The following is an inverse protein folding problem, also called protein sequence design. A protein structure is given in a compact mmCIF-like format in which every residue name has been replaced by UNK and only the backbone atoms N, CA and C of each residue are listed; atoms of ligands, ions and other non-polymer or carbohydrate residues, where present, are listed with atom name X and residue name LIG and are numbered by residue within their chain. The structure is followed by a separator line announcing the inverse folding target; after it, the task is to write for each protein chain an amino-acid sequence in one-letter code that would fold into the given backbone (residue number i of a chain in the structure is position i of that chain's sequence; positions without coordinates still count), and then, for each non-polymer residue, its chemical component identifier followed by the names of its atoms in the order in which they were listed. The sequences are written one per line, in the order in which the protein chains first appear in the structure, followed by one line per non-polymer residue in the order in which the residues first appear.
data_IF_849065178908
#
_entry.id   IF_849065178908
#
_cell.length_a   1.000
_cell.length_b   1.000
_cell.length_c   1.000
_cell.angle_alpha   90.00
_cell.angle_beta   90.00
_cell.angle_gamma   90.00
#
_symmetry.space_group_name_H-M   'P 1'
#
loop_
_entity.id
_entity.type
_entity.pdbx_description
1 polymer ?
#
# COMPACT_ATOMS: atom_id res chain seq x y z
N UNK A 1 -35.76 20.60 24.57
CA UNK A 1 -35.19 20.94 25.94
C UNK A 1 -33.55 20.25 25.50
N UNK A 2 -32.47 20.73 25.91
CA UNK A 2 -31.02 20.80 25.55
C UNK A 2 -30.65 19.48 26.74
N UNK A 3 -30.03 18.14 26.75
CA UNK A 3 -29.68 17.55 27.69
C UNK A 3 -28.04 17.72 27.64
N UNK A 4 -27.52 18.13 28.54
CA UNK A 4 -26.05 18.43 29.32
C UNK A 4 -25.15 17.30 29.66
N UNK A 5 -24.44 16.59 28.90
CA UNK A 5 -23.71 15.62 29.52
C UNK A 5 -22.54 16.04 30.66
N UNK A 6 -22.10 15.28 31.27
CA UNK A 6 -21.32 15.90 31.97
C UNK A 6 -20.63 17.22 31.77
N UNK A 7 -19.25 16.32 30.42
CA UNK A 7 -18.69 17.31 30.14
C UNK A 7 -18.82 17.96 29.25
N UNK A 8 -20.04 18.58 29.23
CA UNK A 8 -20.74 20.19 29.03
C UNK A 8 -20.76 21.51 29.93
N UNK A 9 -20.92 20.83 31.33
CA UNK A 9 -20.61 21.23 32.12
C UNK A 9 -19.78 22.36 32.70
N UNK A 10 -20.06 23.63 32.55
CA UNK A 10 -19.29 24.56 33.51
C UNK A 10 -17.75 24.19 34.52
N UNK A 11 -17.03 24.74 34.41
CA UNK A 11 -15.78 23.98 35.22
C UNK A 11 -16.18 24.56 36.80
N UNK A 12 -16.42 23.76 37.68
CA UNK A 12 -16.97 24.02 38.58
C UNK A 12 -18.34 23.37 39.20
N UNK A 13 -18.88 22.59 38.50
CA UNK A 13 -20.30 21.53 38.97
C UNK A 13 -19.84 20.52 39.70
N UNK A 14 -20.26 20.13 41.01
CA UNK A 14 -20.06 18.89 41.43
C UNK A 14 -20.51 17.83 41.05
N UNK A 15 -20.69 17.04 40.45
CA UNK A 15 -20.63 16.37 39.14
C UNK A 15 -20.15 14.55 40.41
N UNK A 16 -21.37 13.73 40.39
CA UNK A 16 -21.11 12.54 41.14
C UNK A 16 -19.98 11.93 40.59
N UNK A 17 -18.67 11.37 41.02
CA UNK A 17 -17.57 10.46 41.03
C UNK A 17 -18.18 8.99 39.15
N UNK A 18 -19.12 8.73 40.05
CA UNK A 18 -19.85 7.51 39.59
C UNK A 18 -19.89 7.91 37.93
N UNK A 19 -20.79 9.01 37.77
CA UNK A 19 -21.78 9.32 36.93
C UNK A 19 -20.54 9.94 35.88
N UNK A 20 -19.09 10.50 36.55
CA UNK A 20 -18.21 10.77 35.65
C UNK A 20 -17.30 9.20 34.89
N UNK A 21 -17.13 8.52 35.72
CA UNK A 21 -16.54 7.28 34.78
C UNK A 21 -17.64 6.73 34.00
N UNK A 22 -19.12 6.70 34.15
CA UNK A 22 -19.64 6.06 33.13
C UNK A 22 -19.76 6.85 31.93
N UNK A 23 -20.02 8.61 32.01
CA UNK A 23 -19.55 9.33 30.56
C UNK A 23 -18.12 9.05 30.01
N UNK A 24 -16.83 8.69 30.75
CA UNK A 24 -15.66 8.54 30.27
C UNK A 24 -16.10 7.38 29.59
N UNK A 25 -16.38 6.14 29.88
CA UNK A 25 -16.83 4.85 29.62
C UNK A 25 -17.75 5.05 27.74
N UNK A 26 -18.58 5.60 28.31
CA UNK A 26 -19.12 6.42 27.24
C UNK A 26 -18.79 6.95 26.09
N UNK A 27 -17.79 8.36 26.73
CA UNK A 27 -17.10 8.87 25.37
C UNK A 27 -16.01 7.80 24.77
N UNK A 28 -15.29 7.50 25.16
CA UNK A 28 -13.93 5.82 24.76
C UNK A 28 -14.90 5.22 23.80
N UNK A 29 -16.08 4.38 24.09
CA UNK A 29 -16.56 3.83 22.94
C UNK A 29 -17.40 4.91 22.03
N UNK A 30 -17.58 6.23 22.28
CA UNK A 30 -18.22 6.77 20.68
C UNK A 30 -16.89 7.05 20.55
N UNK A 31 -15.38 7.26 20.99
CA UNK A 31 -14.50 7.52 20.16
C UNK A 31 -14.01 6.15 19.36
N UNK A 32 -14.45 4.95 19.68
CA UNK A 32 -13.90 3.78 19.13
C UNK A 32 -15.01 3.52 18.09
N UNK A 33 -16.05 3.82 18.43
CA UNK A 33 -17.03 3.73 17.13
C UNK A 33 -16.82 4.56 16.14
N UNK A 34 -17.00 5.71 16.35
CA UNK A 34 -16.04 6.52 15.33
C UNK A 34 -14.81 6.73 14.75
N UNK A 35 -13.97 6.20 14.78
CA UNK A 35 -12.57 5.38 14.54
C UNK A 35 -13.29 4.12 13.42
N UNK A 36 -13.58 3.23 13.72
CA UNK A 36 -14.32 2.25 12.88
C UNK A 36 -15.11 2.70 11.67
N UNK A 37 -16.08 3.48 11.97
CA UNK A 37 -16.71 4.19 10.75
C UNK A 37 -16.00 4.85 9.75
N UNK A 38 -14.98 5.84 10.75
CA UNK A 38 -14.04 6.16 9.53
C UNK A 38 -13.41 5.51 9.02
N UNK A 39 -12.63 4.87 9.89
CA UNK A 39 -12.21 3.63 8.74
C UNK A 39 -12.59 2.81 7.90
N UNK A 40 -14.17 2.88 7.99
CA UNK A 40 -14.99 1.88 7.14
C UNK A 40 -15.02 2.96 5.71
N UNK A 41 -15.15 4.03 6.27
CA UNK A 41 -15.25 5.30 5.17
C UNK A 41 -14.30 5.24 4.32
N UNK A 42 -12.97 5.65 4.81
CA UNK A 42 -11.47 5.39 3.97
C UNK A 42 -11.76 4.43 3.33
N UNK A 43 -11.95 3.13 3.24
CA UNK A 43 -11.91 2.14 2.76
C UNK A 43 -13.07 2.47 1.67
N UNK A 44 -14.15 2.71 1.64
CA UNK A 44 -14.92 2.90 0.70
C UNK A 44 -14.60 3.95 -0.54
N UNK A 45 -13.71 4.96 0.04
CA UNK A 45 -13.15 6.06 -0.61
C UNK A 45 -12.32 5.66 -1.16
N UNK A 46 -11.19 5.18 -0.96
CA UNK A 46 -9.69 4.05 -1.25
C UNK A 46 -10.75 3.62 -2.78
N UNK A 47 -11.73 2.66 -2.60
CA UNK A 47 -12.24 1.94 -3.49
C UNK A 47 -13.02 2.58 -4.55
N UNK A 48 -13.53 3.58 -4.03
CA UNK A 48 -14.40 4.57 -5.22
C UNK A 48 -12.99 4.77 -6.30
N UNK A 49 -12.27 5.56 -5.70
CA UNK A 49 -11.11 6.30 -6.32
C UNK A 49 -10.75 5.37 -7.58
N UNK A 50 -10.71 4.01 -6.84
CA UNK A 50 -9.66 2.59 -7.90
C UNK A 50 -10.71 2.31 -8.97
N UNK A 51 -11.83 2.52 -8.45
CA UNK A 51 -13.19 2.38 -9.36
C UNK A 51 -12.82 3.72 -10.66
N UNK A 52 -13.37 4.80 -10.14
CA UNK A 52 -13.32 5.76 -11.15
C UNK A 52 -12.54 5.74 -11.79
N UNK A 53 -10.86 5.55 -11.56
CA UNK A 53 -9.43 5.65 -12.35
C UNK A 53 -9.81 4.42 -13.39
N UNK A 54 -10.58 3.27 -13.27
CA UNK A 54 -10.55 1.91 -14.52
C UNK A 54 -11.22 1.67 -14.73
N UNK A 55 -12.74 2.70 -14.73
CA UNK A 55 -14.07 2.13 -15.15
C UNK A 55 -14.99 3.66 -15.90
N UNK A 56 -14.63 4.81 -15.02
CA UNK A 56 -15.63 6.16 -15.14
C UNK A 56 -14.52 7.03 -16.41
N UNK A 57 -15.18 6.36 -17.64
CA UNK A 57 -14.96 7.45 -18.84
C UNK A 57 -15.85 8.28 -19.02
N UNK A 58 -15.75 9.75 -19.40
CA UNK A 58 -16.56 10.45 -20.25
C UNK A 58 -17.04 11.28 -19.40
N UNK A 59 -17.41 12.98 -19.59
CA UNK A 59 -17.87 13.70 -18.89
C UNK A 59 -18.82 13.69 -17.77
N UNK A 60 -20.24 12.99 -18.19
CA UNK A 60 -21.24 12.42 -17.48
C UNK A 60 -21.30 12.07 -16.51
N UNK A 61 -20.43 10.56 -16.88
CA UNK A 61 -19.74 9.82 -15.61
C UNK A 61 -18.90 10.21 -15.05
N UNK A 62 -18.01 11.07 -15.03
CA UNK A 62 -16.82 11.26 -14.39
C UNK A 62 -18.39 12.32 -12.90
N UNK A 63 -18.45 12.95 -13.83
CA UNK A 63 -19.33 14.13 -12.68
C UNK A 63 -20.14 13.57 -11.77
N UNK A 64 -21.00 12.70 -12.39
CA UNK A 64 -21.69 11.15 -10.70
C UNK A 64 -20.96 10.61 -10.19
N UNK A 65 -19.40 10.14 -10.53
CA UNK A 65 -18.44 9.47 -9.61
C UNK A 65 -17.96 10.81 -8.47
N UNK A 66 -17.63 11.86 -9.47
CA UNK A 66 -17.43 12.65 -8.30
C UNK A 66 -18.27 13.11 -7.28
N UNK A 67 -19.67 13.42 -7.61
CA UNK A 67 -20.62 13.36 -6.37
C UNK A 67 -20.60 11.89 -5.41
N UNK A 68 -20.60 11.26 -5.71
CA UNK A 68 -20.41 9.84 -4.94
C UNK A 68 -19.10 10.14 -4.09
N UNK A 69 -17.90 10.47 -4.44
CA UNK A 69 -16.78 10.31 -3.76
C UNK A 69 -16.94 11.59 -2.61
N UNK A 70 -17.62 12.89 -3.18
CA UNK A 70 -17.68 14.01 -2.32
C UNK A 70 -19.01 13.40 -0.85
N UNK A 71 -19.78 12.58 -1.29
CA UNK A 71 -20.79 12.29 -0.68
C UNK A 71 -20.19 11.46 0.52
N UNK A 72 -18.93 10.32 0.73
CA UNK A 72 -18.36 9.80 0.86
C UNK A 72 -17.39 10.69 1.84
N UNK A 73 -16.68 11.65 1.33
CA UNK A 73 -15.69 13.39 2.19
C UNK A 73 -16.40 13.02 2.66
N UNK A 74 -17.91 13.89 2.96
CA UNK A 74 -18.40 14.51 3.85
C UNK A 74 -18.65 13.45 4.89
N UNK A 75 -18.59 12.13 5.03
CA UNK A 75 -19.10 11.21 6.13
C UNK A 75 -18.20 11.18 6.41
N UNK A 76 -16.98 11.29 5.88
CA UNK A 76 -15.61 11.24 6.70
C UNK A 76 -15.13 12.06 7.54
N UNK A 77 -15.71 13.60 7.01
CA UNK A 77 -15.55 15.15 7.83
C UNK A 77 -16.49 14.71 8.63
N UNK A 78 -17.69 14.06 9.08
CA UNK A 78 -18.40 14.03 10.07
C UNK A 78 -18.18 13.10 10.95
N UNK A 79 -18.02 12.14 11.04
CA UNK A 79 -16.63 10.92 11.46
C UNK A 79 -15.45 11.60 12.03
N UNK A 80 -14.64 12.32 11.62
CA UNK A 80 -13.51 12.63 12.04
C UNK A 80 -13.92 13.64 13.17
N UNK A 81 -15.36 14.42 12.92
CA UNK A 81 -15.51 15.56 13.77
C UNK A 81 -16.10 14.91 15.05
N UNK A 82 -17.28 13.76 14.66
CA UNK A 82 -17.51 12.72 15.97
C UNK A 82 -16.32 12.69 17.14
N UNK A 83 -15.34 12.06 16.15
CA UNK A 83 -14.21 11.55 17.16
C UNK A 83 -13.32 12.85 17.80
N UNK A 84 -13.47 13.94 17.15
CA UNK A 84 -12.50 14.89 17.79
C UNK A 84 -13.32 15.79 18.77
N UNK A 85 -14.84 15.39 18.93
CA UNK A 85 -15.80 15.87 20.10
C UNK A 85 -15.72 14.75 21.21
N UNK A 86 -15.75 13.78 20.95
CA UNK A 86 -15.18 13.00 21.88
C UNK A 86 -13.99 12.30 22.40
N UNK A 87 -13.02 13.06 22.05
CA UNK A 87 -11.62 12.95 22.82
C UNK A 87 -11.14 14.56 22.94
N UNK A 88 -12.15 15.35 22.69
CA UNK A 88 -12.06 16.66 23.57
C UNK A 88 -12.61 16.57 24.81
N UNK A 89 -13.93 15.96 24.95
CA UNK A 89 -14.24 15.74 26.25
C UNK A 89 -13.58 14.85 26.91
N UNK A 90 -12.87 13.30 26.87
CA UNK A 90 -11.76 12.76 27.31
C UNK A 90 -10.94 13.83 27.70
N UNK A 91 -10.19 14.69 27.14
CA UNK A 91 -9.06 15.28 27.31
C UNK A 91 -9.62 16.30 28.06
N UNK A 92 -10.41 16.92 28.17
CA UNK A 92 -10.86 17.91 29.51
C UNK A 92 -11.52 17.12 31.17
N UNK A 93 -11.65 15.96 30.71
CA UNK A 93 -11.54 15.25 32.10
C UNK A 93 -10.40 14.61 32.48
N UNK A 94 -9.47 14.47 31.62
CA UNK A 94 -8.59 13.55 32.01
C UNK A 94 -7.06 14.77 33.15
N UNK A 95 -7.71 16.23 32.28
CA UNK A 95 -7.28 17.41 32.85
C UNK A 95 -7.37 17.39 34.53
N UNK A 96 -9.09 16.85 34.67
CA UNK A 96 -9.18 17.56 35.85
C UNK A 96 -9.37 15.91 37.00
N UNK A 97 -9.22 15.40 36.57
CA UNK A 97 -9.06 13.67 37.42
C UNK A 97 -7.68 13.49 37.94
N UNK A 98 -6.83 14.36 37.07
CA UNK A 98 -5.23 13.24 37.39
C UNK A 98 -5.01 12.34 37.89
N UNK A 99 -5.95 11.27 36.86
CA UNK A 99 -5.28 10.10 36.60
C UNK A 99 -5.17 9.37 34.97
N UNK A 100 -4.09 8.95 34.72
CA UNK A 100 -3.38 8.97 33.49
C UNK A 100 -4.29 7.40 32.58
N UNK A 101 -5.77 8.12 32.61
CA UNK A 101 -6.77 7.18 32.23
C UNK A 101 -6.87 6.95 30.66
N UNK A 102 -6.11 7.15 29.78
CA UNK A 102 -6.02 7.46 28.57
C UNK A 102 -5.84 5.93 28.40
N UNK A 103 -6.80 5.02 27.49
CA UNK A 103 -6.68 4.15 26.70
C UNK A 103 -5.05 4.48 26.02
N UNK A 104 -4.18 3.08 26.04
CA UNK A 104 -2.88 3.89 25.30
C UNK A 104 -3.56 3.75 23.94
N UNK A 105 -4.25 3.51 23.34
CA UNK A 105 -4.93 3.41 21.87
C UNK A 105 -5.53 4.44 21.09
N UNK A 106 -6.14 5.64 21.97
CA UNK A 106 -6.56 6.61 21.72
C UNK A 106 -5.34 7.57 21.80
N UNK A 107 -5.50 8.88 20.34
CA UNK A 107 -4.84 9.60 20.16
C UNK A 107 -5.35 10.53 19.31
N UNK A 108 -4.12 12.09 19.42
CA UNK A 108 -4.71 13.32 18.71
C UNK A 108 -4.97 13.27 17.14
N UNK A 109 -6.34 12.65 16.52
CA UNK A 109 -5.98 12.61 14.99
C UNK A 109 -5.61 14.55 14.58
N UNK A 110 -5.27 14.29 13.98
CA UNK A 110 -4.67 15.35 12.55
C UNK A 110 -5.19 15.11 11.55
N UNK A 111 -5.33 16.06 10.51
CA UNK A 111 -5.61 15.91 9.26
C UNK A 111 -4.81 15.02 8.56
N UNK A 112 -3.49 15.12 8.57
CA UNK A 112 -2.75 14.49 8.11
C UNK A 112 -2.72 12.88 8.21
N UNK A 113 -3.17 12.52 9.50
CA UNK A 113 -3.61 10.88 9.79
C UNK A 113 -4.99 10.18 8.74
N UNK A 114 -5.56 11.01 8.81
CA UNK A 114 -7.15 10.83 7.57
C UNK A 114 -6.79 10.23 6.14
N UNK A 115 -5.96 9.10 6.21
CA UNK A 115 -6.12 9.14 4.55
C UNK A 115 -6.10 7.00 4.86
N UNK A 116 -6.56 7.01 3.66
CA UNK A 116 -6.71 5.30 3.46
C UNK A 116 -5.28 4.26 3.48
N UNK A 117 -5.63 3.42 4.16
CA UNK A 117 -4.81 2.40 4.48
C UNK A 117 -3.12 2.27 3.25
N UNK A 118 -4.24 2.19 1.95
CA UNK A 118 -2.97 1.93 0.59
C UNK A 118 -2.69 3.82 0.13
N UNK A 119 -3.03 4.59 0.98
CA UNK A 119 -2.93 6.30 0.32
C UNK A 119 -1.42 6.51 1.14
N UNK A 120 -0.60 6.95 -0.05
CA UNK A 120 0.24 7.64 0.24
C UNK A 120 0.47 8.91 0.44
N UNK A 121 1.26 9.96 1.14
CA UNK A 121 1.01 11.07 1.65
C UNK A 121 1.60 11.58 0.03
N UNK A 122 1.35 12.64 -0.52
CA UNK A 122 1.49 14.00 -1.73
C UNK A 122 3.04 13.54 -1.57
N UNK A 123 3.56 12.74 -2.54
CA UNK A 123 5.38 13.08 -2.71
C UNK A 123 5.64 11.60 -1.96
N UNK A 124 5.27 10.46 -1.15
CA UNK A 124 5.37 9.58 -0.96
C UNK A 124 5.57 8.76 -2.14
N UNK A 125 6.72 8.07 -2.19
CA UNK A 125 7.12 6.55 -3.24
C UNK A 125 6.64 5.28 -2.29
N UNK A 126 5.94 4.74 -2.73
CA UNK A 126 5.40 3.14 -2.68
C UNK A 126 6.34 2.90 -0.74
N UNK A 127 7.80 2.87 -1.04
CA UNK A 127 8.84 2.30 -0.06
C UNK A 127 8.72 3.24 0.95
N UNK A 128 8.23 4.99 0.97
CA UNK A 128 7.91 5.91 2.36
C UNK A 128 6.69 5.78 3.18
N UNK A 129 5.96 4.88 2.45
CA UNK A 129 4.42 4.98 3.31
C UNK A 129 4.30 4.53 4.29
N UNK A 130 3.93 5.43 5.76
CA UNK A 130 3.59 4.96 6.74
C UNK A 130 2.26 5.17 7.28
N UNK A 131 2.05 3.66 7.85
CA UNK A 131 0.15 3.41 7.69
C UNK A 131 0.08 4.59 8.78
N UNK A 132 -1.04 5.35 9.30
CA UNK A 132 -1.17 6.12 10.19
C UNK A 132 -1.96 5.61 11.71
N UNK A 133 -1.78 6.04 12.56
CA UNK A 133 -1.78 5.36 13.55
C UNK A 133 -3.10 4.30 13.85
N UNK A 134 -4.03 5.26 13.24
CA UNK A 134 -5.67 4.93 13.02
C UNK A 134 -6.06 3.29 12.50
N UNK A 135 -4.54 2.98 11.79
CA UNK A 135 -4.89 1.70 11.22
C UNK A 135 -3.67 0.92 12.10
N UNK A 136 -3.26 1.90 12.73
CA UNK A 136 -2.04 0.37 13.49
C UNK A 136 -2.60 -0.29 14.72
N UNK A 137 -3.52 0.99 15.56
CA UNK A 137 -3.94 0.62 16.44
C UNK A 137 -5.44 -0.29 16.89
N UNK A 138 -5.31 -1.43 16.73
CA UNK A 138 -6.70 -2.66 16.66
C UNK A 138 -7.99 -1.98 18.32
N UNK A 139 -9.27 -1.86 17.70
CA UNK A 139 -10.22 -1.33 18.36
C UNK A 139 -10.08 -2.57 19.34
N UNK A 140 -10.13 -2.38 21.01
CA UNK A 140 -10.47 -3.74 21.55
C UNK A 140 -11.50 -3.86 21.83
N UNK A 141 -11.58 -5.53 21.14
CA UNK A 141 -12.88 -6.51 21.37
C UNK A 141 -14.09 -6.27 20.25
N UNK A 142 -13.57 -6.84 19.05
CA UNK A 142 -15.18 -7.50 18.59
C UNK A 142 -14.53 -7.85 16.98
N UNK A 143 -15.19 -9.56 17.00
CA UNK A 143 -15.01 -10.27 15.80
C UNK A 143 -16.26 -9.50 14.63
N UNK A 144 -15.62 -8.44 14.59
CA UNK A 144 -16.93 -7.84 13.64
C UNK A 144 -16.18 -8.07 12.05
N UNK A 145 -17.06 -8.13 11.28
CA UNK A 145 -16.93 -7.65 9.79
C UNK A 145 -15.51 -7.09 9.01
N UNK A 146 -15.85 -6.12 9.89
CA UNK A 146 -14.95 -4.80 9.73
C UNK A 146 -13.42 -5.52 10.22
N UNK A 147 -13.32 -5.90 11.01
CA UNK A 147 -11.72 -6.80 11.37
C UNK A 147 -11.27 -7.43 10.17
N UNK A 148 -12.26 -8.66 9.84
CA UNK A 148 -11.78 -9.48 9.37
C UNK A 148 -11.52 -8.80 7.80
N UNK A 149 -11.95 -7.53 7.51
CA UNK A 149 -11.53 -6.67 5.94
C UNK A 149 -10.27 -5.86 6.51
N UNK A 150 -9.95 -5.43 7.65
CA UNK A 150 -8.85 -5.16 7.75
C UNK A 150 -7.67 -6.06 7.64
N UNK A 151 -7.72 -7.12 8.10
CA UNK A 151 -6.89 -8.13 7.97
C UNK A 151 -6.51 -8.64 7.12
N UNK A 152 -7.72 -8.53 5.89
CA UNK A 152 -7.31 -9.15 4.53
C UNK A 152 -6.48 -8.19 3.74
N UNK A 153 -7.29 -6.86 3.81
CA UNK A 153 -6.18 -5.24 3.64
C UNK A 153 -4.75 -5.71 3.96
N UNK A 154 -4.49 -5.48 5.32
CA UNK A 154 -3.04 -6.24 5.88
C UNK A 154 -1.94 -7.46 5.15
N UNK A 155 -3.46 -8.45 5.08
CA UNK A 155 -2.79 -9.53 4.29
C UNK A 155 -1.99 -9.53 3.11
N UNK A 156 -3.10 -8.77 1.69
CA UNK A 156 -2.50 -7.90 1.09
C UNK A 156 -1.46 -7.37 0.53
N UNK A 157 -1.38 -6.21 1.65
CA UNK A 157 0.06 -5.44 1.63
C UNK A 157 1.04 -5.88 1.72
N UNK A 158 0.94 -6.94 2.76
CA UNK A 158 2.23 -7.88 3.23
C UNK A 158 2.60 -8.81 2.00
N UNK A 159 1.36 -9.47 1.65
CA UNK A 159 1.40 -10.41 0.39
C UNK A 159 2.52 -9.37 -0.52
N UNK A 160 1.94 -8.21 -1.00
CA UNK A 160 2.48 -7.38 -1.73
C UNK A 160 4.30 -6.78 -1.19
N UNK A 161 4.08 -6.37 0.10
CA UNK A 161 5.50 -6.28 0.10
C UNK A 161 6.63 -7.57 0.32
N UNK A 162 5.85 -8.25 0.76
CA UNK A 162 6.68 -9.83 0.47
C UNK A 162 7.46 -10.16 -0.92
N UNK A 163 6.37 -10.43 -1.85
CA UNK A 163 6.52 -10.32 -3.25
C UNK A 163 7.75 -9.33 -3.93
N UNK A 164 7.62 -8.11 -3.22
CA UNK A 164 8.32 -6.96 -3.59
C UNK A 164 10.00 -7.06 -3.19
N UNK A 165 10.13 -7.55 -1.65
CA UNK A 165 11.38 -8.36 -1.48
C UNK A 165 12.37 -9.42 -2.09
N UNK A 166 11.24 -10.19 -1.81
CA UNK A 166 11.50 -11.60 -2.92
C UNK A 166 11.97 -11.16 -4.40
N UNK A 167 11.32 -10.36 -4.97
CA UNK A 167 12.06 -9.14 -6.39
C UNK A 167 13.35 -9.13 -6.49
N UNK A 168 13.20 -8.26 -5.18
CA UNK A 168 14.37 -7.44 -5.26
C UNK A 168 16.26 -8.21 -4.92
N UNK A 169 15.32 -9.31 -3.76
CA UNK A 169 16.58 -10.07 -3.82
C UNK A 169 16.80 -10.93 -4.95
N UNK A 170 15.94 -11.50 -5.92
CA UNK A 170 16.42 -12.09 -7.10
C UNK A 170 17.39 -11.02 -7.82
N UNK A 171 16.82 -9.44 -7.92
CA UNK A 171 17.46 -8.63 -8.70
C UNK A 171 18.88 -8.46 -8.02
N UNK A 172 19.38 -8.47 -6.41
CA UNK A 172 20.54 -8.70 -5.99
C UNK A 172 21.66 -9.83 -6.40
N UNK A 173 20.74 -10.76 -6.40
CA UNK A 173 21.37 -12.55 -6.93
C UNK A 173 21.89 -12.07 -8.73
N UNK A 174 20.96 -11.29 -9.40
CA UNK A 174 21.70 -11.42 -10.84
C UNK A 174 22.76 -10.16 -11.46
N UNK A 175 22.18 -9.57 -9.99
CA UNK A 175 23.45 -7.72 -10.60
C UNK A 175 24.50 -8.06 -10.81
N UNK A 176 25.39 -9.24 -10.08
CA UNK A 176 26.59 -9.99 -10.69
C UNK A 176 26.83 -10.06 -11.48
N UNK A 177 25.85 -10.93 -11.91
CA UNK A 177 26.18 -11.44 -13.22
C UNK A 177 26.19 -10.33 -14.44
N UNK A 178 25.25 -9.90 -14.47
CA UNK A 178 24.65 -8.39 -15.21
C UNK A 178 26.03 -7.62 -15.34
N UNK A 179 26.71 -7.19 -14.31
CA UNK A 179 28.03 -6.46 -14.14
C UNK A 179 28.80 -7.18 -14.46
N UNK A 180 29.24 -8.10 -14.41
CA UNK A 180 30.22 -8.85 -15.48
C UNK A 180 29.82 -9.25 -16.92
N UNK A 181 28.63 -9.19 -17.39
CA UNK A 181 28.36 -9.57 -19.26
C UNK A 181 28.36 -7.53 -19.36
N UNK A 182 27.93 -6.77 -18.53
CA UNK A 182 27.98 -5.69 -19.90
C UNK A 182 29.82 -5.28 -19.69
N UNK A 183 30.72 -5.28 -18.58
CA UNK A 183 32.11 -5.18 -18.59
C UNK A 183 32.31 -6.07 -19.93
N UNK A 184 32.07 -7.18 -19.94
CA UNK A 184 33.07 -8.08 -20.58
C UNK A 184 31.75 -8.21 -22.22
N UNK A 185 31.04 -7.59 -22.40
CA UNK A 185 30.50 -6.76 -23.80
C UNK A 185 30.83 -5.63 -24.41
N UNK A 186 31.04 -4.39 -23.59
CA UNK A 186 32.70 -3.30 -23.92
C UNK A 186 33.41 -3.98 -24.50
N UNK A 187 34.16 -5.04 -23.58
CA UNK A 187 35.46 -5.64 -24.25
C UNK A 187 35.17 -6.52 -25.59
N UNK A 188 33.80 -7.30 -25.91
CA UNK A 188 33.82 -7.65 -26.83
C UNK A 188 33.51 -6.97 -28.37
N UNK A 189 32.77 -5.75 -27.69
CA UNK A 189 32.34 -4.70 -28.84
C UNK A 189 33.54 -3.87 -29.40
N UNK A 190 34.32 -3.87 -28.30
CA UNK A 190 35.77 -2.93 -28.68
C UNK A 190 36.70 -3.77 -29.80
N UNK A 191 36.66 -5.17 -29.37
CA UNK A 191 37.47 -6.30 -30.20
C UNK A 191 36.60 -5.82 -31.65
N UNK A 192 34.95 -5.78 -31.55
CA UNK A 192 34.52 -6.21 -33.23
C UNK A 192 34.82 -4.88 -33.83
N UNK A 193 34.69 -3.68 -33.10
CA UNK A 193 35.05 -2.28 -33.95
C UNK A 193 36.65 -2.67 -34.51
N UNK A 194 37.71 -3.39 -33.93
CA UNK A 194 38.91 -3.00 -34.35
C UNK A 194 38.63 -4.14 -35.77
N UNK A 195 38.45 -5.61 -35.27
CA UNK A 195 38.36 -6.65 -36.15
C UNK A 195 37.47 -6.30 -37.28
N UNK A 196 36.68 -4.95 -37.65
CA UNK A 196 36.25 -4.54 -38.65
C UNK A 196 37.11 -3.90 -39.75
N UNK A 197 38.23 -3.55 -39.22
CA UNK A 197 38.85 -2.11 -40.30
C UNK A 197 39.48 -2.94 -41.51
N UNK A 198 39.70 -4.40 -41.27
CA UNK A 198 40.14 -5.14 -43.03
C UNK A 198 38.99 -5.62 -43.05
N UNK A 199 37.73 -5.73 -43.16
CA UNK A 199 36.70 -6.24 -43.26
C UNK A 199 35.66 -5.55 -44.43
N UNK A 200 36.01 -4.37 -44.08
CA UNK A 200 35.32 -3.39 -45.17
C UNK A 200 36.48 -3.07 -46.25
N UNK A 201 35.85 -3.08 -47.30
CA UNK A 201 36.94 -2.53 -48.99
C UNK A 201 36.78 -1.31 -49.12
N UNK A 202 37.85 -0.60 -48.85
CA UNK A 202 37.95 1.24 -48.64
C UNK A 202 38.02 1.38 -50.25
N UNK A 203 37.00 2.44 -50.37
CA UNK A 203 36.93 3.02 -51.96
C UNK A 203 38.12 4.30 -52.36
N UNK A 204 38.59 4.53 -51.24
CA UNK A 204 40.07 5.25 -51.54
C UNK A 204 41.28 5.18 -50.26
N UNK A 205 41.71 5.88 -50.44
CA UNK A 205 43.24 5.80 -49.36
C UNK A 205 42.49 6.51 -48.20
N UNK A 206 42.07 7.84 -48.37
CA UNK A 206 41.40 8.58 -47.55
C UNK A 206 40.50 8.06 -46.43
N UNK A 207 39.16 7.10 -47.37
CA UNK A 207 38.22 6.11 -46.52
C UNK A 207 38.76 5.04 -45.93
N UNK A 208 40.27 4.49 -46.17
CA UNK A 208 40.99 3.95 -45.45
C UNK A 208 41.20 4.36 -44.11
N UNK A 209 41.34 5.29 -44.28
CA UNK A 209 42.56 6.44 -42.90
C UNK A 209 41.12 6.56 -42.03
N UNK A 210 39.83 7.20 -42.81
CA UNK A 210 38.82 7.70 -42.01
C UNK A 210 37.94 6.67 -41.15
N UNK A 211 38.13 5.49 -42.05
CA UNK A 211 37.21 4.29 -41.13
C UNK A 211 38.16 3.52 -40.12
N UNK A 212 39.66 3.45 -40.27
CA UNK A 212 40.32 3.13 -39.44
C UNK A 212 39.99 3.63 -38.26
N UNK A 213 40.70 5.33 -38.38
CA UNK A 213 40.68 6.22 -37.07
C UNK A 213 39.09 6.06 -36.55
N UNK A 214 38.29 5.89 -37.05
CA UNK A 214 37.06 5.98 -36.56
C UNK A 214 36.26 5.20 -35.39
N UNK A 215 36.97 3.29 -36.18
CA UNK A 215 37.09 1.88 -35.70
C UNK A 215 37.90 2.21 -34.62
N UNK A 216 38.94 2.59 -34.24
CA UNK A 216 39.81 2.92 -32.94
C UNK A 216 39.41 3.84 -31.94
N UNK A 217 38.64 5.00 -32.67
CA UNK A 217 37.85 6.32 -31.53
C UNK A 217 36.89 5.38 -30.95
N UNK A 218 35.89 4.54 -31.81
CA UNK A 218 34.94 3.78 -31.10
C UNK A 218 35.37 2.33 -30.25
N UNK A 219 36.10 1.74 -30.29
CA UNK A 219 37.13 0.79 -29.59
C UNK A 219 37.39 1.56 -28.22
N UNK A 220 38.30 2.62 -28.54
CA UNK A 220 38.67 3.59 -27.40
C UNK A 220 37.36 3.80 -26.69
N UNK A 221 36.29 4.44 -26.96
CA UNK A 221 35.65 5.02 -26.33
C UNK A 221 34.43 3.70 -25.59
N UNK A 222 34.82 2.63 -25.86
CA UNK A 222 33.74 1.38 -25.58
C UNK A 222 34.88 0.59 -24.21
N UNK A 223 36.40 0.72 -24.30
CA UNK A 223 37.06 0.45 -23.21
C UNK A 223 36.60 1.31 -22.24
N UNK A 224 36.91 2.77 -22.70
CA UNK A 224 36.97 3.52 -21.17
C UNK A 224 35.23 2.85 -20.79
N UNK A 225 34.13 3.03 -21.29
CA UNK A 225 32.89 2.88 -20.86
C UNK A 225 32.72 1.50 -20.06
N UNK A 226 33.99 0.39 -20.34
CA UNK A 226 34.50 -0.63 -19.18
C UNK A 226 34.97 -0.27 -18.26
N UNK A 227 36.35 0.12 -18.24
CA UNK A 227 36.82 1.22 -16.93
C UNK A 227 35.81 1.60 -16.17
N UNK A 228 35.20 2.79 -16.63
CA UNK A 228 34.36 3.28 -15.91
C UNK A 228 33.22 2.66 -14.81
N UNK A 229 32.50 1.53 -15.85
CA UNK A 229 32.33 0.49 -14.73
C UNK A 229 32.81 -0.39 -14.22
N UNK A 230 34.01 -0.70 -14.14
CA UNK A 230 35.08 -1.40 -13.56
C UNK A 230 34.43 -0.18 -12.21
N UNK A 231 35.16 0.91 -12.47
CA UNK A 231 35.46 1.94 -11.24
C UNK A 231 34.11 1.54 -10.33
N UNK A 232 33.16 2.15 -11.10
CA UNK A 232 31.81 2.17 -9.92
C UNK A 232 31.51 1.43 -9.65
N UNK A 233 31.87 -0.01 -9.50
CA UNK A 233 31.03 -1.19 -9.33
C UNK A 233 31.68 -2.05 -8.54
N UNK A 234 33.47 -1.37 -8.27
CA UNK A 234 33.88 -2.23 -7.56
C UNK A 234 33.54 -2.24 -5.77
N UNK A 235 32.53 -1.59 -5.55
CA UNK A 235 32.20 -1.96 -3.88
C UNK A 235 30.79 -2.72 -3.86
N UNK A 236 30.24 -3.13 -5.19
CA UNK A 236 28.95 -3.65 -5.01
C UNK A 236 29.03 -4.75 -4.34
N UNK A 237 30.01 -5.87 -4.91
CA UNK A 237 29.46 -7.10 -3.77
C UNK A 237 30.03 -7.12 -2.51
N UNK A 238 30.55 -6.33 -2.24
CA UNK A 238 30.83 -5.80 -0.47
C UNK A 238 29.48 -4.96 -0.02
N UNK A 239 28.75 -4.88 -0.68
CA UNK A 239 27.68 -4.14 0.01
C UNK A 239 26.90 -5.64 -0.38
N UNK A 240 26.85 -6.21 -1.00
CA UNK A 240 25.31 -7.16 -1.77
C UNK A 240 25.75 -8.67 -0.41
N UNK A 241 27.25 -8.85 0.29
CA UNK A 241 27.89 -9.42 1.18
C UNK A 241 27.15 -9.08 2.19
N UNK A 242 27.83 -7.57 2.76
CA UNK A 242 26.89 -6.77 3.96
C UNK A 242 25.30 -7.11 4.00
N UNK A 243 24.80 -6.79 2.75
CA UNK A 243 22.99 -7.32 3.04
C UNK A 243 22.39 -9.24 2.92
N UNK A 244 23.60 -9.98 3.22
CA UNK A 244 23.17 -11.30 2.63
C UNK A 244 23.19 -12.30 4.11
N UNK A 245 23.10 -11.26 5.03
CA UNK A 245 23.28 -12.20 6.43
C UNK A 245 21.38 -11.59 7.09
N UNK A 246 20.47 -10.72 5.94
CA UNK A 246 18.92 -10.56 6.44
C UNK A 246 18.75 -12.32 5.76
N UNK A 247 19.02 -13.39 6.75
CA UNK A 247 17.49 -14.27 6.21
C UNK A 247 16.72 -14.47 6.65
N UNK A 248 15.73 -13.90 5.95
CA UNK A 248 14.29 -13.77 6.33
C UNK A 248 14.07 -15.53 6.68
N UNK A 249 14.04 -16.15 7.64
CA UNK A 249 13.40 -17.41 8.01
C UNK A 249 12.17 -17.22 7.52
N UNK A 250 12.03 -18.15 6.30
CA UNK A 250 10.64 -18.47 5.49
C UNK A 250 9.69 -18.94 6.12
N UNK A 251 10.15 -20.02 7.05
CA UNK A 251 9.50 -20.89 7.79
C UNK A 251 8.81 -21.13 9.46
N UNK A 252 8.95 -19.69 10.37
CA UNK A 252 8.83 -19.67 11.23
C UNK A 252 7.08 -19.26 11.87
N UNK A 253 6.63 -19.15 11.34
CA UNK A 253 4.97 -18.76 11.08
C UNK A 253 3.95 -18.86 9.40
N UNK A 254 3.93 -20.18 9.34
CA UNK A 254 2.33 -20.35 8.65
C UNK A 254 1.25 -20.47 9.42
N UNK A 255 0.53 -19.21 9.46
CA UNK A 255 -0.77 -18.98 9.67
C UNK A 255 -1.58 -20.01 9.80
N UNK A 256 -1.94 -21.18 10.10
CA UNK A 256 -2.71 -22.19 9.78
C UNK A 256 -4.20 -21.54 9.69
N UNK A 257 -4.65 -21.16 8.32
CA UNK A 257 -5.52 -21.42 7.95
C UNK A 257 -6.65 -22.31 8.06
N UNK A 258 -7.29 -22.43 8.73
CA UNK A 258 -8.59 -23.49 8.89
C UNK A 258 -9.21 -23.04 8.00
N UNK A 259 -9.52 -24.35 6.99
CA UNK A 259 -10.40 -24.77 6.03
C UNK A 259 -12.08 -24.62 6.50
N UNK A 260 -12.64 -23.91 6.36
CA UNK A 260 -14.27 -23.93 6.50
C UNK A 260 -14.63 -25.31 6.32
N UNK A 261 -15.58 -25.94 7.24
CA UNK A 261 -16.34 -27.30 7.25
C UNK A 261 -17.33 -27.35 5.72
N UNK A 262 -17.13 -28.76 5.08
CA UNK A 262 -17.57 -28.65 3.63
C UNK A 262 -19.52 -28.36 4.07
N UNK A 263 -19.85 -27.62 3.24
CA UNK A 263 -21.19 -27.28 3.15
C UNK A 263 -22.05 -28.89 2.51
N UNK A 264 -22.95 -29.24 3.32
CA UNK A 264 -23.37 -30.73 2.81
C UNK A 264 -24.35 -30.43 1.88
N UNK A 265 -24.37 -30.35 0.86
CA UNK A 265 -25.67 -30.31 -0.26
C UNK A 265 -26.68 -31.17 -0.66
N UNK A 266 -27.92 -30.78 0.92
CA UNK A 266 -28.66 -32.10 0.74
C UNK A 266 -30.12 -31.04 0.69
N UNK A 267 -30.58 -30.53 -0.54
CA UNK A 267 -31.80 -29.99 -0.86
C UNK A 267 -32.10 -30.39 -2.44
N UNK A 268 -32.29 -31.44 -2.56
CA UNK A 268 -32.92 -32.16 -3.73
C UNK A 268 -34.28 -32.36 -3.62
N UNK A 269 -35.08 -30.65 -4.09
CA UNK A 269 -36.74 -30.82 -4.16
C UNK A 269 -37.01 -31.48 -5.78
N UNK A 270 -37.67 -31.66 -6.34
CA UNK A 270 -38.09 -32.23 -7.74
C UNK A 270 -39.53 -30.94 -8.23
N UNK A 271 -38.62 -30.57 -8.76
CA UNK A 271 -39.81 -29.81 -9.81
C UNK A 271 -39.68 -30.05 -10.97
N UNK A 272 -40.80 -31.29 -12.02
CA UNK A 272 -41.08 -31.58 -13.35
C UNK A 272 -41.96 -30.62 -13.68
N UNK A 273 -41.48 -29.85 -14.82
CA UNK A 273 -42.23 -29.39 -15.61
C UNK A 273 -42.22 -29.81 -17.32
N UNK A 274 -43.36 -30.52 -17.96
CA UNK A 274 -43.09 -30.94 -19.24
C UNK A 274 -44.27 -29.79 -19.78
N UNK A 275 -43.71 -29.29 -21.18
CA UNK A 275 -44.73 -28.57 -22.36
C UNK A 275 -43.60 -28.73 -23.33
N UNK A 276 -43.34 -29.42 -24.60
CA UNK A 276 -44.36 -29.32 -25.74
C UNK A 276 -43.64 -28.61 -26.91
N UNK A 277 -42.39 -29.05 -27.59
CA UNK A 277 -42.19 -28.51 -29.22
C UNK A 277 -43.39 -28.58 -30.27
N UNK A 278 -44.05 -27.41 -31.22
CA UNK A 278 -44.75 -27.74 -32.07
C UNK A 278 -43.73 -27.63 -33.53
N UNK A 279 -43.68 -29.01 -34.19
CA UNK A 279 -43.49 -29.47 -35.71
C UNK A 279 -44.18 -28.44 -36.44
N UNK A 280 -43.25 -27.51 -37.81
CA UNK A 280 -43.33 -27.05 -38.72
C UNK A 280 -44.37 -28.67 -39.98
N UNK A 281 -45.05 -26.95 -40.44
CA UNK A 281 -46.23 -27.80 -41.75
C UNK A 281 -45.94 -27.44 -42.83
N UNK A 282 -45.33 -28.07 -44.26
CA UNK A 282 -45.30 -27.82 -45.82
C UNK A 282 -44.84 -26.05 -45.99
#
# INVERSE_FOLDING_TARGET
MVLYLPSELPSGTLCDPRVQRYELRLRTAQAYDALDELRRHLRVHAHLYKFKDRFVHGQRYLTRAKTVIARVQDKINADAARYHRAYSAINSWATLLHEPLMPNDLGPLQGEDVHGMTDGMLGETQSQKTLSWIWRRHGVGSSSVTDNTVHEELHVEWCNARARAYRWMEECRQLPEEMRRVISFYGWIARWWLELIDTIPARSREHLEGTTTYAYHQADIRLSMREHCRSVWHCVPAWLQAGGDVSIDADSVEPTIQEPPPMNDSASTSAGLSTSVPTPAH
#
